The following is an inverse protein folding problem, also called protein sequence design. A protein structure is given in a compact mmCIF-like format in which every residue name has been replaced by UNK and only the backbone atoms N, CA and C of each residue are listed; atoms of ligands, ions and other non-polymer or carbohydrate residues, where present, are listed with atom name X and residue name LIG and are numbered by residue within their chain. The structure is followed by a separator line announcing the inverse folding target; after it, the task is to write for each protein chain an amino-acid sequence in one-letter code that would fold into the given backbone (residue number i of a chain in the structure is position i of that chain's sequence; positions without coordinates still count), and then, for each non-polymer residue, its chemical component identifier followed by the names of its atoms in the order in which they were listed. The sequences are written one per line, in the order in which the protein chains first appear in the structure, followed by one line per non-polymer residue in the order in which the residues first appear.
data_IF_068473804803
#
_entry.id   IF_068473804803
#
_cell.length_a   1.000
_cell.length_b   1.000
_cell.length_c   1.000
_cell.angle_alpha   90.00
_cell.angle_beta   90.00
_cell.angle_gamma   90.00
#
_symmetry.space_group_name_H-M   'P 1'
#
loop_
_entity.id
_entity.type
_entity.pdbx_description
1 polymer ?
#
# COMPACT_ATOMS: atom_id res chain seq x y z
N UNK A 1 2.72 -7.28 -26.73
CA UNK A 1 2.62 -7.97 -25.41
C UNK A 1 1.74 -7.47 -24.44
N UNK A 2 1.28 -7.87 -24.08
CA UNK A 2 -0.26 -7.42 -22.76
C UNK A 2 0.79 -7.92 -21.79
N UNK A 3 0.79 -6.87 -21.01
CA UNK A 3 1.39 -7.55 -19.74
C UNK A 3 1.85 -6.18 -19.02
N UNK A 4 1.85 -5.61 -18.06
CA UNK A 4 2.60 -5.01 -17.02
C UNK A 4 3.82 -5.45 -16.30
N UNK A 5 4.51 -4.26 -16.18
CA UNK A 5 5.71 -5.32 -15.81
C UNK A 5 5.68 -4.61 -14.43
N UNK A 6 6.55 -5.13 -13.41
CA UNK A 6 5.91 -4.80 -12.00
C UNK A 6 7.38 -5.07 -11.36
N UNK A 7 8.54 -5.32 -12.18
CA UNK A 7 10.07 -5.29 -11.50
C UNK A 7 10.85 -4.83 -12.57
N UNK A 8 11.96 -4.33 -12.03
CA UNK A 8 13.16 -3.74 -12.88
C UNK A 8 12.63 -2.38 -13.56
N UNK A 9 13.87 -1.92 -13.79
CA UNK A 9 13.93 -0.02 -14.58
C UNK A 9 12.76 -0.31 -15.24
N UNK A 10 12.13 -0.64 -16.18
CA UNK A 10 10.63 -0.53 -17.20
C UNK A 10 9.49 -0.77 -16.02
N UNK A 11 9.43 -0.93 -14.91
CA UNK A 11 8.33 -1.39 -13.78
C UNK A 11 7.48 -0.11 -13.69
N UNK A 12 5.95 -0.32 -14.15
CA UNK A 12 5.57 0.70 -14.01
C UNK A 12 5.15 1.08 -12.93
N UNK A 13 5.14 2.69 -12.57
CA UNK A 13 5.25 4.22 -11.86
C UNK A 13 4.80 3.95 -10.68
N UNK A 14 3.53 2.99 -11.31
CA UNK A 14 2.84 2.77 -9.69
C UNK A 14 3.61 1.79 -9.06
N UNK A 15 3.83 0.54 -9.14
CA UNK A 15 4.53 -0.42 -8.91
C UNK A 15 6.32 0.17 -8.26
N UNK A 16 6.98 0.53 -8.99
CA UNK A 16 7.75 1.45 -8.14
C UNK A 16 7.51 2.09 -7.15
N UNK A 17 6.46 3.01 -6.95
CA UNK A 17 6.43 3.73 -5.73
C UNK A 17 5.45 2.94 -4.70
N UNK A 18 4.93 1.86 -4.82
CA UNK A 18 4.17 1.27 -3.77
C UNK A 18 5.10 0.39 -3.18
N UNK A 19 6.11 -0.23 -4.17
CA UNK A 19 7.74 -1.07 -3.28
C UNK A 19 8.40 -0.06 -2.42
N UNK A 20 8.87 1.13 -2.92
CA UNK A 20 9.42 2.31 -2.00
C UNK A 20 8.89 2.48 -0.84
N UNK A 21 7.80 2.14 -0.53
CA UNK A 21 6.36 2.83 0.39
C UNK A 21 6.85 2.21 1.56
N UNK A 22 6.69 2.93 3.02
CA UNK A 22 7.84 2.16 4.28
C UNK A 22 6.77 0.64 4.75
N UNK A 23 5.62 0.90 4.58
CA UNK A 23 4.90 -0.32 4.60
C UNK A 23 4.34 -1.60 3.30
N UNK A 24 5.06 -0.92 1.97
CA UNK A 24 5.22 -1.64 0.89
C UNK A 24 6.19 -2.69 0.61
N UNK A 25 7.44 -2.49 1.40
CA UNK A 25 8.53 -3.10 1.36
C UNK A 25 8.58 -4.55 1.92
N UNK A 26 9.20 -5.25 0.51
CA UNK A 26 9.12 -6.94 1.33
C UNK A 26 10.05 -6.74 2.14
N UNK A 27 10.13 -8.48 3.40
CA UNK A 27 11.02 -8.56 4.09
C UNK A 27 12.59 -9.22 3.59
N UNK A 28 12.47 -9.49 2.62
CA UNK A 28 13.82 -9.74 1.60
C UNK A 28 13.59 -9.41 0.71
N UNK A 29 14.16 -8.06 0.67
CA UNK A 29 14.13 -7.30 -0.78
C UNK A 29 12.80 -6.55 -0.72
N UNK A 30 13.07 -5.56 -1.75
CA UNK A 30 11.34 -4.98 -2.45
C UNK A 30 10.79 -5.59 -3.54
N UNK A 31 11.51 -6.62 -4.84
CA UNK A 31 10.93 -6.96 -5.37
C UNK A 31 9.64 -7.90 -5.68
N UNK A 32 8.63 -8.05 -6.58
CA UNK A 32 7.47 -8.80 -6.60
C UNK A 32 8.09 -10.21 -6.93
N UNK A 33 8.08 -11.01 -5.54
CA UNK A 33 8.37 -12.60 -6.57
C UNK A 33 7.77 -13.12 -6.57
N UNK A 34 6.39 -13.22 -6.74
CA UNK A 34 5.08 -14.08 -7.32
C UNK A 34 4.22 -12.94 -7.65
N UNK A 35 2.89 -13.62 -8.69
CA UNK A 35 1.72 -13.01 -8.78
C UNK A 35 1.09 -13.30 -7.56
N UNK A 36 -0.02 -12.32 -7.44
CA UNK A 36 -1.03 -12.02 -6.43
C UNK A 36 0.22 -11.68 -4.90
N UNK A 37 0.91 -10.63 -5.05
CA UNK A 37 1.13 -10.16 -3.86
C UNK A 37 0.29 -8.72 -4.00
N UNK A 38 0.02 -8.51 -2.91
CA UNK A 38 -1.11 -7.50 -2.93
C UNK A 38 -0.99 -5.76 -1.58
N UNK A 39 -0.89 -4.62 -2.11
CA UNK A 39 -0.77 -3.96 -1.34
C UNK A 39 -1.94 -3.16 -1.27
N UNK A 40 -2.69 -2.86 0.10
CA UNK A 40 -3.61 -2.05 0.68
C UNK A 40 -3.19 -0.66 1.15
N UNK A 41 -3.96 0.18 0.38
CA UNK A 41 -3.85 1.67 0.41
C UNK A 41 -4.92 2.46 1.13
N UNK A 42 -4.42 3.17 1.88
CA UNK A 42 -5.86 3.76 2.76
C UNK A 42 -6.56 4.96 2.03
N UNK A 43 -7.67 5.39 2.52
CA UNK A 43 -8.28 6.69 1.59
C UNK A 43 -7.16 7.65 1.71
N UNK A 44 -6.48 7.90 2.40
CA UNK A 44 -5.45 9.14 2.08
C UNK A 44 -4.09 8.86 0.91
N UNK A 45 -3.75 7.91 0.51
CA UNK A 45 -3.39 7.17 -0.75
C UNK A 45 -2.00 6.60 0.22
N UNK A 46 -1.92 6.05 1.40
CA UNK A 46 -1.27 5.85 1.87
C UNK A 46 -1.09 4.20 1.69
N UNK A 47 -0.02 3.45 1.35
CA UNK A 47 0.45 2.34 1.44
C UNK A 47 0.24 1.82 3.04
N UNK A 48 -0.22 0.71 3.62
CA UNK A 48 -0.96 0.64 4.65
C UNK A 48 -0.26 -0.96 5.52
N UNK A 49 -0.13 -2.03 4.39
CA UNK A 49 0.38 -3.24 4.52
C UNK A 49 0.52 -3.59 2.95
N UNK A 50 1.50 -4.59 2.88
CA UNK A 50 1.57 -5.81 1.65
C UNK A 50 1.18 -6.74 2.26
N UNK A 51 0.80 -7.77 1.38
CA UNK A 51 0.55 -9.16 1.46
C UNK A 51 1.37 -9.88 0.21
N UNK A 52 1.32 -11.09 0.92
CA UNK A 52 2.16 -11.88 0.47
C UNK A 52 1.12 -12.66 -0.83
N UNK A 53 1.74 -13.32 -1.88
CA UNK A 53 1.03 -14.24 -2.78
C UNK A 53 0.08 -15.45 -2.26
N UNK A 54 0.31 -16.04 -0.92
CA UNK A 54 0.01 -17.01 0.13
C UNK A 54 -0.82 -16.70 0.43
N UNK A 55 -0.98 -15.46 1.03
CA UNK A 55 -1.91 -14.89 1.93
C UNK A 55 -3.07 -14.51 1.86
N UNK A 56 -3.98 -15.71 2.77
CA UNK A 56 -5.62 -15.94 2.24
C UNK A 56 -6.55 -14.47 2.27
N UNK A 57 -7.02 -14.43 1.59
CA UNK A 57 -8.00 -13.29 1.58
C UNK A 57 -8.79 -13.01 2.89
N UNK A 58 -9.26 -13.66 4.13
CA UNK A 58 -9.47 -13.75 5.16
C UNK A 58 -8.85 -13.41 6.37
N UNK A 59 -7.42 -12.81 5.84
CA UNK A 59 -6.64 -12.39 6.69
C UNK A 59 -6.44 -11.00 6.24
N UNK A 60 -6.89 -10.32 5.03
CA UNK A 60 -7.22 -9.42 4.28
C UNK A 60 -8.15 -8.40 5.30
N UNK A 61 -9.60 -9.13 5.10
CA UNK A 61 -10.76 -8.98 5.48
C UNK A 61 -10.69 -8.74 6.83
N UNK A 62 -9.52 -9.15 7.77
CA UNK A 62 -9.30 -8.55 8.94
C UNK A 62 -8.96 -7.89 9.52
N UNK A 63 -8.01 -6.95 8.62
CA UNK A 63 -7.43 -5.58 8.52
C UNK A 63 -8.05 -4.31 8.11
N UNK A 64 -9.31 -4.80 7.56
CA UNK A 64 -10.40 -3.90 6.26
C UNK A 64 -10.92 -3.09 7.76
N UNK A 65 -11.71 -3.29 8.57
CA UNK A 65 -12.26 -2.49 9.46
C UNK A 65 -11.08 -1.52 10.21
N UNK A 66 -10.23 -2.07 10.22
CA UNK A 66 -9.12 -0.55 10.88
C UNK A 66 -9.00 0.56 9.91
N UNK A 67 -9.34 0.48 9.01
CA UNK A 67 -8.79 1.45 7.79
C UNK A 67 -10.35 2.22 7.49
N UNK A 68 -11.30 1.25 7.44
CA UNK A 68 -12.55 2.01 6.92
C UNK A 68 -12.88 2.70 7.28
N UNK A 69 -12.81 2.99 8.85
CA UNK A 69 -13.64 3.89 9.84
C UNK A 69 -14.29 3.26 10.44
N UNK A 70 -14.92 1.86 10.26
CA UNK A 70 -16.00 1.19 11.51
C UNK A 70 -15.46 1.16 12.55
N UNK A 71 -15.70 2.42 13.24
CA UNK A 71 -15.04 2.44 14.90
C UNK A 71 -14.01 2.90 15.33
N UNK A 72 -13.54 4.17 15.40
CA UNK A 72 -12.23 4.79 16.51
C UNK A 72 -11.47 3.89 16.82
N UNK A 73 -10.77 3.64 15.85
CA UNK A 73 -8.76 3.68 16.19
C UNK A 73 -8.48 4.94 15.50
N UNK A 74 -7.83 5.73 16.21
CA UNK A 74 -7.48 7.18 15.51
C UNK A 74 -5.94 6.94 15.21
N UNK A 75 -5.68 7.30 14.12
CA UNK A 75 -4.35 6.99 13.34
C UNK A 75 -3.02 7.42 14.34
N UNK A 76 -2.20 6.26 14.38
CA UNK A 76 -0.49 6.51 14.55
C UNK A 76 -0.15 7.22 13.23
N UNK A 77 -0.89 8.56 13.46
CA UNK A 77 0.03 9.13 12.20
C UNK A 77 0.83 9.55 12.41
N UNK A 78 2.04 9.09 12.81
CA UNK A 78 3.27 9.74 12.63
C UNK A 78 3.35 10.02 10.75
N UNK A 79 3.52 10.91 10.32
CA UNK A 79 3.55 11.47 9.05
C UNK A 79 3.83 10.74 7.78
N UNK A 80 3.13 9.70 6.96
CA UNK A 80 3.69 9.56 5.90
C UNK A 80 4.25 10.89 5.29
N UNK A 81 5.60 10.57 5.42
CA UNK A 81 7.09 11.46 5.52
C UNK A 81 6.91 11.74 3.75
N UNK A 82 5.93 11.17 2.95
CA UNK A 82 6.05 11.03 1.63
C UNK A 82 4.90 11.77 1.05
N UNK A 83 3.88 12.40 1.50
CA UNK A 83 3.15 13.49 0.92
C UNK A 83 3.31 14.56 1.18
N UNK A 84 3.44 15.17 -0.43
CA UNK A 84 3.51 16.59 -0.25
C UNK A 84 2.78 17.29 0.82
N UNK A 85 2.78 17.95 1.29
CA UNK A 85 2.18 19.16 2.32
C UNK A 85 1.25 19.67 1.69
N UNK A 86 0.06 19.00 1.47
CA UNK A 86 -1.47 19.97 0.23
C UNK A 86 -1.72 20.76 1.36
N UNK A 87 -1.96 22.10 1.34
CA UNK A 87 -2.68 23.12 2.40
C UNK A 87 -3.66 22.51 2.67
N UNK A 88 -4.36 22.38 3.91
CA UNK A 88 -5.84 21.70 4.66
C UNK A 88 -7.22 22.87 4.19
N UNK A 89 -7.79 22.67 2.61
CA UNK A 89 -8.97 23.22 2.60
C UNK A 89 -9.84 21.96 1.90
N UNK A 90 -9.86 21.00 1.17
CA UNK A 90 -10.54 19.95 0.47
C UNK A 90 -10.92 18.41 1.57
N UNK A 91 -11.94 19.15 2.24
CA UNK A 91 -12.56 17.85 2.20
C UNK A 91 -14.41 18.84 2.26
N UNK A 92 -15.25 18.52 1.53
CA UNK A 92 -16.53 18.42 1.98
C UNK A 92 -17.10 17.44 2.85
#
# INVERSE_FOLDING_TARGET
MLGICVNGDDAHPLWKWMKVQPKGRGMLGNAIKWNFTKFLIDKNGCVVKRYGPMEEPLVIEKDLPCYLQLHKCAPPTRACHLCPSEPSTWCP
#
